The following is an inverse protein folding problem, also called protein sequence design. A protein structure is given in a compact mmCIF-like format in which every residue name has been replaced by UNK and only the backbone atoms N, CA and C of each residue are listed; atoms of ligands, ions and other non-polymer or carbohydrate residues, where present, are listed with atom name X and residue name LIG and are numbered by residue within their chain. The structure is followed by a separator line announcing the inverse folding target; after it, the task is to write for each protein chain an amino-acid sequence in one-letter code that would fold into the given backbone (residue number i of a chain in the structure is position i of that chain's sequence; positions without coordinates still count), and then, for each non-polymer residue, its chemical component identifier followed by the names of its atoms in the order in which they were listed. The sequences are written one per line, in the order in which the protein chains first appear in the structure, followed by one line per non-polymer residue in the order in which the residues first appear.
data_IF_199607721232
#
_entry.id   IF_199607721232
#
_cell.length_a   1.000
_cell.length_b   1.000
_cell.length_c   1.000
_cell.angle_alpha   90.00
_cell.angle_beta   90.00
_cell.angle_gamma   90.00
#
_symmetry.space_group_name_H-M   'P 1'
#
loop_
_entity.id
_entity.type
_entity.pdbx_description
1 polymer ?
#
# COMPACT_ATOMS: atom_id res chain seq x y z
N UNK A 1 4.26 -6.89 72.40
CA UNK A 1 3.86 -7.96 71.56
C UNK A 1 2.70 -6.95 70.54
N UNK A 2 3.06 -7.03 68.95
CA UNK A 2 2.39 -6.78 68.37
C UNK A 2 0.83 -7.32 68.30
N UNK A 3 -0.30 -6.73 67.70
CA UNK A 3 -0.52 -6.86 66.17
C UNK A 3 -2.04 -6.27 65.77
N UNK A 4 -1.52 -5.39 64.91
CA UNK A 4 -2.51 -4.69 64.08
C UNK A 4 -3.75 -5.39 63.15
N UNK A 5 -5.06 -4.64 63.55
CA UNK A 5 -6.19 -4.77 62.43
C UNK A 5 -6.21 -3.56 61.32
N UNK A 6 -5.92 -4.66 59.80
CA UNK A 6 -5.76 -3.86 58.76
C UNK A 6 -7.58 -3.80 58.19
N UNK A 7 -7.85 -2.58 57.80
CA UNK A 7 -8.53 -2.09 57.31
C UNK A 7 -8.03 -2.31 55.76
N UNK A 8 -8.77 -3.39 54.77
CA UNK A 8 -8.84 -2.56 53.39
C UNK A 8 -9.56 -1.83 52.86
N UNK A 9 -9.37 -0.88 52.26
CA UNK A 9 -9.74 0.14 51.27
C UNK A 9 -9.65 -0.87 49.71
N UNK A 10 -11.29 -1.52 49.68
CA UNK A 10 -11.04 -1.21 47.93
C UNK A 10 -11.33 -0.20 47.07
N UNK A 11 -10.30 0.11 47.00
CA UNK A 11 -10.18 1.11 45.59
C UNK A 11 -10.95 0.64 44.09
N UNK A 12 -12.00 0.92 43.78
CA UNK A 12 -12.66 0.54 42.38
C UNK A 12 -11.94 1.56 41.47
N UNK A 13 -11.17 0.78 40.39
CA UNK A 13 -10.38 1.05 39.48
C UNK A 13 -11.59 1.18 38.33
N UNK A 14 -11.62 2.21 38.20
CA UNK A 14 -12.28 2.86 36.91
C UNK A 14 -11.74 2.72 35.53
N UNK A 15 -11.59 1.66 34.77
CA UNK A 15 -10.12 1.91 33.43
C UNK A 15 -11.51 2.81 32.59
N UNK A 16 -10.99 3.62 32.11
CA UNK A 16 -11.70 4.75 31.39
C UNK A 16 -11.02 3.87 30.09
N UNK A 17 -11.90 2.96 29.32
CA UNK A 17 -11.25 2.70 28.52
C UNK A 17 -11.46 3.53 27.17
N UNK A 18 -10.66 4.77 26.65
CA UNK A 18 -11.04 6.18 26.24
C UNK A 18 -10.94 5.31 24.51
N UNK A 19 -12.54 4.87 24.09
CA UNK A 19 -12.76 4.34 22.92
C UNK A 19 -12.62 5.15 21.51
N UNK A 20 -11.15 4.82 20.81
CA UNK A 20 -10.66 6.11 19.80
C UNK A 20 -11.65 5.61 18.64
N UNK A 21 -12.36 6.88 18.18
CA UNK A 21 -13.56 7.15 17.03
C UNK A 21 -13.19 5.76 16.27
N UNK A 22 -13.59 4.93 15.52
CA UNK A 22 -13.56 4.37 14.02
C UNK A 22 -13.40 5.63 13.25
N UNK A 23 -12.15 5.40 12.24
CA UNK A 23 -11.47 6.29 11.18
C UNK A 23 -12.79 5.89 10.56
N UNK A 24 -13.10 7.27 10.30
CA UNK A 24 -14.56 7.73 9.88
C UNK A 24 -14.09 7.20 7.50
N UNK A 25 -14.96 6.75 7.11
CA UNK A 25 -15.32 6.42 5.60
C UNK A 25 -14.87 7.75 5.18
N UNK A 26 -14.01 8.05 4.23
CA UNK A 26 -14.00 9.04 3.33
C UNK A 26 -13.85 9.21 1.85
N UNK A 27 -14.73 9.61 1.19
CA UNK A 27 -14.58 8.90 -1.03
C UNK A 27 -12.90 9.10 -1.15
N UNK A 28 -12.52 8.53 -1.87
CA UNK A 28 -11.08 8.37 -2.25
C UNK A 28 -11.36 7.83 -4.44
N UNK A 29 -10.54 8.81 -5.21
CA UNK A 29 -10.62 8.46 -6.47
C UNK A 29 -9.03 8.34 -6.17
N UNK A 30 -8.96 6.85 -7.19
CA UNK A 30 -7.73 6.42 -7.70
C UNK A 30 -7.99 6.67 -9.22
N UNK A 31 -7.15 7.42 -9.94
CA UNK A 31 -6.64 7.79 -11.13
C UNK A 31 -5.49 7.04 -11.60
N UNK A 32 -5.54 5.71 -12.33
CA UNK A 32 -3.82 5.24 -12.38
C UNK A 32 -4.10 4.86 -14.00
N UNK A 33 -2.49 5.46 -14.49
CA UNK A 33 -2.06 4.83 -16.36
C UNK A 33 -1.21 3.90 -16.07
N UNK A 34 -1.38 3.28 -17.03
CA UNK A 34 -0.26 2.26 -17.57
C UNK A 34 0.08 2.41 -18.73
N UNK A 35 1.74 2.33 -18.93
CA UNK A 35 2.50 2.23 -19.54
C UNK A 35 3.59 1.13 -20.18
N UNK A 36 4.38 1.19 -21.02
CA UNK A 36 5.22 0.28 -21.61
C UNK A 36 6.66 1.15 -21.60
N UNK A 37 7.53 0.66 -21.39
CA UNK A 37 8.66 0.94 -21.18
C UNK A 37 8.69 1.95 -22.90
N UNK A 38 8.36 2.29 -23.40
CA UNK A 38 8.43 3.46 -24.76
C UNK A 38 7.57 4.33 -24.54
N UNK A 39 6.83 4.47 -23.13
CA UNK A 39 6.20 5.12 -23.02
C UNK A 39 4.55 4.84 -23.73
N UNK A 40 4.25 4.11 -24.74
CA UNK A 40 2.44 3.78 -25.16
C UNK A 40 2.33 3.02 -23.96
N UNK A 41 0.68 3.81 -24.38
CA UNK A 41 -0.36 3.10 -23.15
C UNK A 41 -0.31 1.30 -23.07
N UNK A 42 -0.89 0.78 -22.24
CA UNK A 42 -1.26 -0.59 -22.09
C UNK A 42 -2.96 -0.53 -22.03
N UNK A 43 -3.22 -0.09 -23.53
CA UNK A 43 -4.90 -0.52 -23.39
C UNK A 43 -5.57 -2.23 -23.38
N UNK A 44 -6.28 -2.35 -22.77
CA UNK A 44 -7.47 -3.77 -22.64
C UNK A 44 -6.35 -4.64 -21.50
N UNK A 45 -5.70 -4.25 -21.32
CA UNK A 45 -5.19 -4.61 -19.41
C UNK A 45 -5.73 -5.02 -18.70
N UNK A 46 -6.14 -6.09 -18.08
CA UNK A 46 -6.91 -6.71 -16.94
C UNK A 46 -5.99 -6.32 -15.77
N UNK A 47 -6.71 -5.62 -14.76
CA UNK A 47 -6.18 -5.00 -13.64
C UNK A 47 -6.91 -5.34 -12.54
N UNK A 48 -6.44 -5.31 -10.98
CA UNK A 48 -7.24 -5.02 -10.10
C UNK A 48 -6.68 -4.27 -8.91
N UNK A 49 -7.02 -3.36 -8.55
CA UNK A 49 -7.36 -2.02 -8.22
C UNK A 49 -7.58 -2.37 -6.55
N UNK A 50 -7.22 -2.39 -5.43
CA UNK A 50 -7.94 -2.17 -3.85
C UNK A 50 -6.80 -1.15 -3.25
N UNK A 51 -8.18 -0.69 -2.18
CA UNK A 51 -7.74 0.23 -1.08
C UNK A 51 -7.11 -0.47 0.19
N UNK A 52 -5.90 -0.01 0.62
CA UNK A 52 -5.21 -1.00 2.08
C UNK A 52 -6.13 -0.41 3.13
N UNK A 53 -6.84 -0.16 3.51
CA UNK A 53 -7.75 0.25 4.51
C UNK A 53 -9.41 -0.74 4.39
N UNK A 54 -9.14 -1.11 3.45
CA UNK A 54 -10.28 -2.29 3.31
C UNK A 54 -9.86 -3.95 3.64
N UNK A 55 -10.94 -3.94 4.66
CA UNK A 55 -10.65 -5.34 5.23
C UNK A 55 -10.16 -6.82 4.27
N UNK A 56 -9.43 -7.16 4.64
CA UNK A 56 -8.59 -8.03 4.30
C UNK A 56 -8.11 -7.86 2.25
N UNK A 57 -7.69 -6.95 2.47
CA UNK A 57 -7.35 -5.45 0.98
C UNK A 57 -6.35 -6.44 0.70
N UNK A 58 -5.52 -7.47 0.87
CA UNK A 58 -4.38 -8.77 -0.06
C UNK A 58 -4.66 -9.70 -0.02
N UNK A 59 -6.11 -10.29 0.29
CA UNK A 59 -6.96 -11.39 -0.44
C UNK A 59 -7.25 -11.23 -2.01
N UNK A 60 -6.99 -12.21 -2.56
CA UNK A 60 -7.04 -12.26 -3.99
C UNK A 60 -8.41 -11.75 -4.91
N UNK A 61 -9.40 -11.67 -4.30
CA UNK A 61 -10.85 -11.13 -3.89
C UNK A 61 -11.14 -10.10 -3.83
N UNK A 62 -10.42 -8.85 -3.31
CA UNK A 62 -10.60 -7.73 -2.86
C UNK A 62 -10.42 -6.72 -3.79
N UNK A 63 -11.00 -5.87 -3.79
CA UNK A 63 -10.70 -4.64 -4.48
C UNK A 63 -11.99 -5.16 -5.50
N UNK A 64 -11.93 -4.19 -6.56
CA UNK A 64 -12.46 -4.18 -8.35
C UNK A 64 -11.46 -4.34 -9.27
N UNK A 65 -11.97 -5.68 -9.61
CA UNK A 65 -11.26 -5.69 -11.28
C UNK A 65 -11.82 -5.02 -12.35
N UNK A 66 -11.15 -4.48 -13.22
CA UNK A 66 -10.73 -3.54 -13.88
C UNK A 66 -10.53 -3.71 -15.71
N UNK A 67 -10.33 -3.04 -16.01
CA UNK A 67 -9.65 -3.02 -17.82
C UNK A 67 -9.59 -2.32 -18.16
N UNK A 68 -8.09 -1.37 -18.69
CA UNK A 68 -7.51 -0.10 -18.89
C UNK A 68 -7.99 0.11 -20.21
N UNK A 69 -8.76 1.48 -20.13
CA UNK A 69 -8.83 2.11 -21.72
C UNK A 69 -7.94 2.23 -22.64
N UNK A 70 -8.23 3.26 -23.85
CA UNK A 70 -7.29 3.36 -24.82
C UNK A 70 -6.33 3.75 -24.44
N UNK A 71 -6.14 5.04 -23.74
CA UNK A 71 -5.00 5.16 -23.21
C UNK A 71 -4.47 4.73 -21.73
N UNK A 72 -4.56 4.03 -21.79
CA UNK A 72 -3.72 2.52 -20.51
C UNK A 72 -4.32 3.11 -19.20
N UNK A 73 -5.49 3.55 -19.01
CA UNK A 73 -6.17 3.98 -17.48
C UNK A 73 -6.96 3.25 -17.11
N UNK A 74 -7.16 3.81 -15.61
CA UNK A 74 -8.49 3.27 -14.86
C UNK A 74 -8.61 4.06 -13.80
N UNK A 75 -9.89 4.54 -13.70
CA UNK A 75 -10.79 5.29 -12.94
C UNK A 75 -11.51 4.22 -11.49
N UNK A 76 -10.90 4.50 -10.33
CA UNK A 76 -12.19 3.38 -9.18
C UNK A 76 -11.94 4.75 -7.94
N UNK A 77 -13.65 4.60 -7.86
CA UNK A 77 -13.71 5.18 -6.55
C UNK A 77 -14.52 4.45 -5.82
N UNK A 78 -14.25 4.89 -4.18
CA UNK A 78 -14.20 4.24 -3.19
C UNK A 78 -14.67 4.92 -1.83
N UNK A 79 -15.32 4.42 -0.74
CA UNK A 79 -15.18 5.22 0.38
C UNK A 79 -14.36 4.36 1.73
N UNK A 80 -13.36 5.04 1.79
CA UNK A 80 -12.71 4.12 2.99
C UNK A 80 -11.71 5.06 4.04
N UNK A 81 -11.57 4.27 4.80
CA UNK A 81 -10.66 5.28 6.17
C UNK A 81 -9.55 5.79 5.32
N UNK A 82 -9.12 7.04 5.98
CA UNK A 82 -7.52 7.71 5.90
C UNK A 82 -7.22 7.23 7.03
N UNK A 83 -5.66 6.47 6.63
CA UNK A 83 -4.96 6.43 8.26
C UNK A 83 -4.29 7.17 8.64
N UNK A 84 -3.77 7.72 9.83
CA UNK A 84 -3.14 8.73 10.06
C UNK A 84 -2.23 7.81 10.67
N UNK A 85 -0.79 8.40 10.59
CA UNK A 85 0.62 7.84 11.20
C UNK A 85 1.36 9.11 11.21
N UNK A 86 2.40 8.87 12.13
CA UNK A 86 3.63 9.34 12.14
C UNK A 86 4.75 8.97 11.35
N UNK A 87 5.74 9.38 10.90
CA UNK A 87 6.57 9.55 9.87
C UNK A 87 8.04 9.90 10.40
N UNK A 88 9.07 9.22 9.96
CA UNK A 88 10.48 9.99 10.09
C UNK A 88 11.17 10.30 9.19
N UNK A 89 11.02 11.42 8.78
CA UNK A 89 12.07 11.92 7.50
C UNK A 89 13.22 12.44 8.37
N UNK A 90 14.50 11.82 7.18
CA UNK A 90 15.91 11.84 7.28
C UNK A 90 16.48 12.32 8.30
N UNK A 91 15.89 13.99 8.74
CA UNK A 91 16.08 14.61 10.02
C UNK A 91 15.65 14.17 11.22
N UNK A 92 16.62 13.43 12.15
CA UNK A 92 17.08 12.84 13.47
C UNK A 92 16.12 13.62 14.41
N UNK A 93 15.40 14.92 14.44
CA UNK A 93 14.56 15.49 15.14
C UNK A 93 13.35 15.77 14.80
N UNK A 94 12.43 15.24 13.63
CA UNK A 94 11.25 16.12 12.94
C UNK A 94 10.57 14.80 12.76
N UNK A 95 9.45 14.28 13.81
CA UNK A 95 8.77 13.58 13.48
C UNK A 95 7.30 14.25 12.70
N UNK A 96 6.46 13.90 11.37
CA UNK A 96 5.83 14.31 10.84
C UNK A 96 4.09 13.41 10.70
N UNK A 97 3.44 14.41 11.01
CA UNK A 97 2.34 13.53 11.11
C UNK A 97 1.70 13.68 9.22
N UNK A 98 0.85 12.32 9.01
CA UNK A 98 1.07 11.82 7.63
C UNK A 98 -0.32 11.45 7.19
N UNK A 99 -1.03 11.60 6.32
CA UNK A 99 -2.24 11.05 6.10
C UNK A 99 -2.08 10.16 4.89
N UNK A 100 -1.91 8.54 5.00
CA UNK A 100 -1.68 7.81 4.40
C UNK A 100 -2.93 6.85 3.61
N UNK A 101 -2.49 6.86 2.16
CA UNK A 101 -3.36 6.32 1.45
C UNK A 101 -2.52 5.37 0.84
N UNK A 102 -3.02 3.83 1.14
CA UNK A 102 -2.25 2.56 0.11
C UNK A 102 -3.36 2.18 -0.75
N UNK A 103 -2.65 1.60 -1.97
CA UNK A 103 -3.22 1.47 -3.02
C UNK A 103 -2.81 0.32 -3.19
N UNK A 104 -3.19 -0.96 -3.45
CA UNK A 104 -2.64 -2.50 -3.73
C UNK A 104 -2.90 -2.27 -5.61
N UNK A 105 -2.13 -2.82 -6.70
CA UNK A 105 -2.56 -2.87 -7.85
C UNK A 105 -1.66 -4.17 -7.99
N UNK A 106 -2.56 -4.92 -8.61
CA UNK A 106 -2.57 -5.89 -9.07
C UNK A 106 -1.81 -6.65 -10.88
N UNK A 107 -0.84 -6.78 -10.88
CA UNK A 107 -0.39 -6.83 -12.28
C UNK A 107 0.48 -7.98 -12.39
N UNK A 108 0.40 -8.52 -13.65
CA UNK A 108 1.59 -9.73 -14.05
C UNK A 108 3.06 -9.62 -13.91
N UNK A 109 3.61 -10.60 -13.06
CA UNK A 109 5.13 -10.65 -13.13
C UNK A 109 5.58 -12.10 -13.37
N UNK A 110 6.52 -12.27 -14.38
CA UNK A 110 6.58 -13.29 -14.73
C UNK A 110 5.66 -14.61 -15.13
N UNK A 111 4.88 -14.52 -15.21
CA UNK A 111 3.75 -15.19 -15.89
C UNK A 111 2.66 -15.05 -14.07
N UNK A 112 2.92 -14.43 -13.40
CA UNK A 112 2.34 -14.97 -12.13
C UNK A 112 2.18 -13.64 -11.69
N UNK A 113 0.61 -13.67 -10.79
CA UNK A 113 0.09 -13.05 -10.12
C UNK A 113 1.27 -12.13 -9.00
N UNK A 114 0.80 -10.83 -9.17
CA UNK A 114 1.82 -9.83 -7.96
C UNK A 114 0.84 -8.82 -7.58
N UNK A 115 0.84 -8.29 -6.69
CA UNK A 115 0.25 -7.11 -5.76
C UNK A 115 1.33 -6.08 -5.25
N UNK A 116 0.87 -5.45 -6.02
CA UNK A 116 1.85 -4.21 -6.33
C UNK A 116 1.33 -2.87 -4.85
N UNK A 117 1.95 -3.47 -3.87
CA UNK A 117 1.13 -2.22 -2.65
C UNK A 117 2.25 -0.67 -2.85
N UNK A 118 1.48 0.32 -2.99
CA UNK A 118 1.96 1.42 -3.36
C UNK A 118 1.50 2.09 -1.81
N UNK A 119 2.40 2.91 -0.91
CA UNK A 119 2.16 3.54 0.33
C UNK A 119 2.37 4.95 -0.27
N UNK A 120 1.45 5.85 0.02
CA UNK A 120 1.58 7.29 -0.28
C UNK A 120 1.13 8.38 0.95
N UNK A 121 2.21 8.73 1.73
CA UNK A 121 2.03 9.42 2.74
C UNK A 121 2.02 11.04 2.37
N UNK A 122 0.69 12.41 2.88
CA UNK A 122 0.60 13.12 2.20
C UNK A 122 1.36 13.85 3.68
N UNK A 123 2.94 14.50 3.58
CA UNK A 123 2.70 15.46 4.11
C UNK A 123 2.68 17.50 4.02
N UNK A 124 3.40 17.81 4.76
CA UNK A 124 3.71 19.30 4.44
C UNK A 124 4.37 19.82 3.10
N UNK A 125 5.03 18.63 3.44
CA UNK A 125 5.90 18.78 2.03
C UNK A 125 5.62 18.42 0.27
N UNK A 126 4.57 17.82 0.48
CA UNK A 126 3.92 17.24 -0.25
C UNK A 126 3.70 15.67 0.02
N UNK A 127 3.56 15.14 -1.49
CA UNK A 127 3.08 13.45 -0.88
C UNK A 127 4.39 12.18 -1.06
N UNK A 128 4.75 11.09 -0.51
CA UNK A 128 5.85 11.08 -0.47
C UNK A 128 4.99 9.12 -0.74
N UNK A 129 5.84 8.56 -2.17
CA UNK A 129 5.69 7.20 -2.32
C UNK A 129 6.20 5.95 -1.91
N UNK A 130 6.08 5.03 -1.04
CA UNK A 130 6.85 3.67 -0.94
C UNK A 130 6.26 2.81 -2.37
N UNK A 131 6.85 1.60 -2.23
CA UNK A 131 6.05 0.85 -3.40
C UNK A 131 6.83 -0.83 -2.42
N UNK A 132 6.15 -1.39 -2.49
CA UNK A 132 5.98 -3.27 -2.04
C UNK A 132 5.41 -4.09 -2.65
N UNK A 133 6.00 -5.23 -3.33
CA UNK A 133 5.60 -6.25 -3.82
C UNK A 133 5.50 -7.82 -3.59
N UNK A 134 3.80 -7.97 -3.50
CA UNK A 134 3.63 -9.60 -2.64
C UNK A 134 3.64 -9.88 -4.00
N UNK A 135 3.92 -11.52 -3.69
CA UNK A 135 3.26 -12.73 -4.66
C UNK A 135 2.23 -13.38 -3.56
N UNK A 136 1.59 -14.12 -4.15
CA UNK A 136 0.48 -15.05 -3.67
C UNK A 136 1.56 -16.21 -2.69
N UNK A 137 0.74 -16.39 -1.45
CA UNK A 137 1.41 -17.73 -0.46
C UNK A 137 0.16 -18.92 -0.98
N UNK A 138 0.28 -19.34 -0.24
CA UNK A 138 -0.07 -20.96 -0.15
C UNK A 138 -1.10 -21.11 0.25
N UNK A 139 -2.34 -20.04 0.79
CA UNK A 139 -3.35 -19.57 1.05
C UNK A 139 -3.91 -18.68 -0.11
N UNK A 140 -3.00 -18.40 -0.83
CA UNK A 140 -3.74 -17.30 -2.12
C UNK A 140 -3.63 -15.82 -1.58
N UNK A 141 -3.27 -15.65 -0.60
CA UNK A 141 -3.38 -13.90 0.22
C UNK A 141 -1.83 -13.77 -0.69
N UNK A 142 -2.05 -12.41 -0.90
CA UNK A 142 -0.74 -11.57 -0.75
C UNK A 142 0.34 -11.34 -0.12
N UNK A 143 1.14 -11.86 0.60
CA UNK A 143 1.90 -12.48 1.84
C UNK A 143 3.28 -12.60 1.44
N UNK A 144 3.59 -12.73 0.43
CA UNK A 144 4.67 -12.94 0.32
C UNK A 144 5.83 -11.87 -0.01
N UNK A 145 6.62 -11.06 0.27
CA UNK A 145 7.45 -10.35 -0.37
C UNK A 145 8.29 -10.45 -1.22
N UNK A 146 8.28 -9.93 -2.33
CA UNK A 146 9.81 -9.78 -3.11
C UNK A 146 11.14 -9.57 -2.01
N UNK A 147 12.31 -9.89 -1.93
CA UNK A 147 13.36 -9.62 -1.02
C UNK A 147 14.34 -8.58 -2.03
N UNK A 148 14.32 -7.82 -1.98
CA UNK A 148 15.73 -6.81 -2.06
C UNK A 148 17.01 -7.48 -1.86
N UNK A 149 18.26 -7.34 -2.28
CA UNK A 149 19.17 -8.05 -2.33
C UNK A 149 20.28 -6.43 -2.24
N UNK A 150 20.64 -5.61 -1.46
CA UNK A 150 21.13 -4.53 -1.65
C UNK A 150 22.47 -5.02 -2.36
N UNK A 151 23.12 -5.58 -1.85
CA UNK A 151 24.66 -6.22 -2.55
C UNK A 151 24.91 -6.20 -3.97
N UNK A 152 24.04 -6.33 -4.71
CA UNK A 152 23.54 -6.64 -6.05
C UNK A 152 23.02 -6.33 -6.55
N UNK A 153 21.65 -5.37 -5.80
CA UNK A 153 20.83 -4.51 -6.37
C UNK A 153 19.51 -5.18 -7.50
N UNK A 154 19.58 -6.64 -6.54
CA UNK A 154 18.35 -7.42 -7.25
C UNK A 154 17.16 -7.67 -6.48
N UNK A 155 16.38 -8.40 -7.00
CA UNK A 155 15.06 -9.28 -6.26
C UNK A 155 15.24 -10.62 -6.55
N UNK A 156 14.73 -11.05 -5.01
CA UNK A 156 14.53 -13.04 -5.53
C UNK A 156 12.88 -13.24 -5.39
N UNK A 157 12.49 -13.71 -5.57
CA UNK A 157 11.54 -14.74 -5.28
C UNK A 157 11.59 -15.14 -3.95
N UNK A 158 10.29 -14.69 -2.88
CA UNK A 158 10.36 -15.87 -1.80
C UNK A 158 10.37 -16.78 -1.85
N UNK A 159 9.93 -17.50 -2.53
CA UNK A 159 9.55 -19.28 -2.80
C UNK A 159 10.68 -19.48 -3.90
N UNK A 160 11.72 -18.68 -3.71
CA UNK A 160 13.00 -19.68 -4.97
C UNK A 160 14.31 -18.67 -4.39
N UNK A 161 14.90 -18.99 -3.13
CA UNK A 161 15.74 -18.22 -2.26
C UNK A 161 17.32 -18.40 -2.82
N UNK A 162 17.45 -19.33 -3.84
CA UNK A 162 18.08 -19.73 -4.68
C UNK A 162 18.08 -19.93 -5.89
N UNK A 163 16.86 -19.15 -5.98
CA UNK A 163 16.31 -19.30 -7.71
C UNK A 163 16.72 -17.78 -8.50
N UNK A 164 16.14 -17.62 -9.93
CA UNK A 164 16.51 -16.70 -10.59
C UNK A 164 16.55 -15.00 -9.75
N UNK A 165 17.24 -14.84 -10.19
CA UNK A 165 17.73 -12.65 -9.77
C UNK A 165 16.96 -11.95 -10.49
N UNK A 166 16.17 -11.55 -10.02
CA UNK A 166 15.18 -10.30 -11.06
C UNK A 166 16.17 -8.70 -10.77
N UNK A 167 16.41 -8.44 -12.33
CA UNK A 167 17.27 -6.81 -11.91
C UNK A 167 16.00 -5.84 -11.63
N UNK A 168 14.38 -6.08 -11.50
CA UNK A 168 13.71 -5.34 -11.35
C UNK A 168 12.33 -6.12 -10.50
N UNK A 169 11.05 -5.33 -10.40
CA UNK A 169 9.89 -5.92 -10.00
C UNK A 169 9.01 -5.85 -10.82
N UNK A 170 9.39 -5.43 -12.29
CA UNK A 170 8.65 -5.84 -13.61
C UNK A 170 7.30 -4.33 -13.72
N UNK A 171 7.16 -3.94 -12.71
CA UNK A 171 6.56 -2.40 -12.92
C UNK A 171 7.45 -1.79 -12.14
N UNK A 172 7.77 -0.25 -12.69
CA UNK A 172 8.11 0.81 -11.61
C UNK A 172 6.81 1.78 -11.73
N UNK A 173 6.89 2.70 -10.72
CA UNK A 173 5.77 4.22 -9.76
C UNK A 173 7.12 4.71 -10.60
N UNK A 174 6.52 5.48 -12.33
CA UNK A 174 6.99 6.66 -12.40
C UNK A 174 6.08 7.91 -12.07
N UNK A 175 5.01 8.34 -11.35
CA UNK A 175 4.39 9.20 -11.18
C UNK A 175 3.84 9.03 -9.99
N UNK A 176 3.59 9.86 -8.98
CA UNK A 176 2.36 9.61 -8.12
C UNK A 176 2.05 10.70 -7.44
N UNK A 177 0.93 10.76 -6.73
CA UNK A 177 0.18 12.31 -5.98
C UNK A 177 -0.80 11.86 -5.05
N UNK A 178 -0.69 12.81 -4.57
CA UNK A 178 -2.18 12.31 -2.99
C UNK A 178 -2.68 13.76 -3.06
N UNK A 179 -3.89 14.19 -3.34
CA UNK A 179 -4.46 15.40 -2.73
C UNK A 179 -5.47 15.35 -2.37
N UNK A 180 -6.58 16.42 -1.30
CA UNK A 180 -7.69 16.37 -0.86
C UNK A 180 -8.21 17.35 -1.67
N UNK A 181 -9.40 17.65 -2.13
CA UNK A 181 -10.39 18.62 -2.75
C UNK A 181 -10.92 19.20 -2.09
N UNK A 182 -11.20 20.75 -1.88
CA UNK A 182 -11.98 21.65 -1.13
C UNK A 182 -13.25 21.14 -0.42
N UNK A 183 -13.69 19.83 -1.63
CA UNK A 183 -14.79 19.11 -1.18
C UNK A 183 -14.78 18.01 -0.34
N UNK A 184 -13.48 17.61 0.09
CA UNK A 184 -13.13 16.63 1.16
C UNK A 184 -13.07 15.42 0.16
N UNK A 185 -13.07 15.12 -1.34
CA UNK A 185 -12.47 14.09 -1.53
C UNK A 185 -10.84 13.88 -1.81
N UNK A 186 -10.33 12.65 -1.81
CA UNK A 186 -9.33 12.44 -1.91
C UNK A 186 -8.80 11.54 -3.20
N UNK A 187 -7.91 12.49 -3.64
CA UNK A 187 -7.36 11.98 -5.41
C UNK A 187 -5.95 11.30 -5.33
N UNK A 188 -6.21 10.33 -5.77
CA UNK A 188 -4.86 9.05 -5.61
C UNK A 188 -4.36 9.29 -6.86
N UNK A 189 -3.17 9.77 -7.73
CA UNK A 189 -2.85 10.08 -9.37
C UNK A 189 -1.79 8.91 -9.34
N UNK A 190 -1.25 7.86 -10.12
CA UNK A 190 -0.62 7.11 -10.65
C UNK A 190 -0.21 6.72 -12.12
N UNK A 191 1.43 6.95 -12.18
CA UNK A 191 1.51 6.32 -13.44
C UNK A 191 2.87 5.18 -13.51
N UNK A 192 1.99 4.01 -13.78
CA UNK A 192 3.13 3.53 -13.65
C UNK A 192 3.46 2.51 -15.06
N UNK A 193 4.62 1.83 -15.21
CA UNK A 193 5.65 1.29 -16.19
C UNK A 193 5.54 -0.15 -16.30
N UNK A 194 5.21 -0.96 -17.03
CA UNK A 194 5.48 -2.64 -16.96
C UNK A 194 6.64 -2.46 -17.81
N UNK A 195 7.75 -3.36 -17.36
CA UNK A 195 8.87 -3.26 -17.53
C UNK A 195 9.22 -4.77 -18.44
N UNK A 196 9.91 -4.96 -19.21
CA UNK A 196 10.62 -6.49 -19.65
C UNK A 196 11.54 -6.55 -19.32
N UNK A 197 11.15 -7.97 -18.31
CA UNK A 197 12.29 -8.64 -17.94
C UNK A 197 13.36 -9.14 -19.12
N UNK A 198 14.22 -8.59 -18.79
CA UNK A 198 15.79 -9.57 -19.22
C UNK A 198 16.13 -10.42 -18.00
N UNK A 199 15.95 -11.46 -18.55
CA UNK A 199 16.77 -12.72 -17.40
C UNK A 199 18.12 -12.55 -17.78
N UNK A 200 18.95 -12.84 -16.45
CA UNK A 200 20.55 -12.34 -16.18
C UNK A 200 21.22 -14.02 -16.10
#
# INVERSE_FOLDING_TARGET
MSKHGGTFFAGLLTFLFGVTPPAMAEPIQVNAQFVREDGGPLAGMPVRVVIGSEKAARAPGAGKSMTTDAQGRVRYQVEAPIKQRRIKLDSIFARHDSRLVEVGIELELLGRRALYWIEIDLVKAGPLAGIYVFLPGRSGQFDLPLTFHEKNHSWSLPDQPGGMLLTGTGARLLEHDLQISPAGVWTVTLRMEKQKFTVR
#
